data_IF_311682212637
#
_entry.id   IF_311682212637
#
_cell.length_a   1.000
_cell.length_b   1.000
_cell.length_c   1.000
_cell.angle_alpha   90.00
_cell.angle_beta   90.00
_cell.angle_gamma   90.00
#
_symmetry.space_group_name_H-M   'P 1'
#
loop_
_entity.id
_entity.type
_entity.pdbx_description
1 polymer ?
#
# COMPACT_ATOMS: atom_id res chain seq x y z
N UNK A 1 11.18 4.12 15.59
CA UNK A 1 10.00 4.94 15.54
C UNK A 1 9.20 4.21 13.62
N UNK A 2 8.44 4.27 13.41
CA UNK A 2 7.69 3.32 12.78
C UNK A 2 6.80 4.57 12.33
N UNK A 3 7.04 5.17 11.01
CA UNK A 3 5.69 6.34 9.86
C UNK A 3 4.13 6.00 10.15
N UNK A 4 4.00 4.99 10.06
CA UNK A 4 3.00 3.71 9.73
C UNK A 4 2.11 4.45 10.76
N UNK A 5 2.54 4.25 12.37
CA UNK A 5 1.56 4.49 13.36
C UNK A 5 1.91 5.92 13.70
N UNK A 6 2.64 6.86 12.95
CA UNK A 6 2.48 8.19 13.39
C UNK A 6 1.79 8.64 12.55
N UNK A 7 1.36 8.28 11.38
CA UNK A 7 0.77 9.04 9.92
C UNK A 7 -0.86 8.71 10.23
N UNK A 8 -1.09 7.18 10.55
CA UNK A 8 -2.69 6.72 10.50
C UNK A 8 -3.45 6.39 9.53
N UNK A 9 -3.10 7.65 8.57
CA UNK A 9 -3.70 7.83 7.71
C UNK A 9 -3.52 7.12 5.97
N UNK A 10 -2.16 6.97 5.38
CA UNK A 10 -1.94 6.85 4.61
C UNK A 10 -1.89 5.60 4.22
N UNK A 11 -2.32 4.57 5.01
CA UNK A 11 -2.85 3.46 4.14
C UNK A 11 -4.60 3.07 4.17
N UNK A 12 -4.88 4.29 4.45
CA UNK A 12 -6.66 4.31 3.65
C UNK A 12 -6.74 5.16 2.42
N UNK A 13 -7.54 4.56 1.46
CA UNK A 13 -7.69 5.09 0.32
C UNK A 13 -9.13 5.70 -0.33
N UNK A 14 -9.49 6.53 -0.93
CA UNK A 14 -10.80 6.21 -1.09
C UNK A 14 -11.21 5.45 -2.05
N UNK A 15 -12.40 5.26 -2.88
CA UNK A 15 -12.47 4.27 -3.85
C UNK A 15 -11.68 4.81 -5.35
N UNK A 16 -12.17 6.64 -5.39
CA UNK A 16 -11.73 7.06 -6.48
C UNK A 16 -10.07 7.28 -6.25
N UNK A 17 -9.88 7.30 -5.43
CA UNK A 17 -8.20 6.86 -5.13
C UNK A 17 -7.21 6.10 -5.10
N UNK A 18 -7.83 4.74 -5.22
CA UNK A 18 -7.58 3.14 -5.55
C UNK A 18 -6.76 3.16 -6.49
N UNK A 19 -6.72 3.80 -7.53
CA UNK A 19 -5.36 3.63 -8.33
C UNK A 19 -4.24 3.88 -8.25
N UNK A 20 -4.21 4.97 -6.97
CA UNK A 20 -2.81 5.36 -6.47
C UNK A 20 -2.34 4.11 -5.46
N UNK A 21 -3.17 2.82 -5.18
CA UNK A 21 -2.45 2.35 -4.57
C UNK A 21 -1.43 1.63 -5.27
N UNK A 22 -0.08 1.49 -3.86
CA UNK A 22 1.31 1.51 -4.65
C UNK A 22 1.70 -0.08 -5.46
N UNK A 23 2.70 0.61 -6.00
CA UNK A 23 2.79 -0.43 -6.98
C UNK A 23 4.52 -0.96 -6.52
N UNK A 24 4.84 -2.43 -6.87
CA UNK A 24 5.70 -3.02 -5.85
C UNK A 24 6.50 -3.88 -7.64
N UNK A 25 7.91 -3.68 -7.82
CA UNK A 25 8.64 -4.43 -8.82
C UNK A 25 8.20 -6.25 -8.29
N UNK A 26 9.08 -6.70 -9.23
CA UNK A 26 8.75 -8.28 -8.87
C UNK A 26 9.95 -8.82 -7.85
N UNK A 27 10.92 -7.67 -7.67
CA UNK A 27 12.17 -8.12 -7.10
C UNK A 27 11.54 -7.84 -5.72
N UNK A 28 10.87 -6.40 -5.37
CA UNK A 28 10.49 -5.86 -3.74
C UNK A 28 9.08 -7.06 -3.43
N UNK A 29 8.48 -7.49 -4.54
CA UNK A 29 7.52 -8.37 -3.85
C UNK A 29 8.09 -9.88 -3.47
N UNK A 30 9.32 -10.45 -3.91
CA UNK A 30 10.12 -11.79 -3.63
C UNK A 30 10.57 -11.13 -2.04
N UNK A 31 10.55 -9.93 -1.41
CA UNK A 31 10.91 -9.79 -0.10
C UNK A 31 9.96 -9.93 0.79
N UNK A 32 8.36 -10.17 0.06
CA UNK A 32 7.64 -9.57 1.21
C UNK A 32 6.34 -11.21 1.18
N UNK A 33 6.36 -11.54 3.03
CA UNK A 33 6.07 -12.93 2.95
C UNK A 33 4.42 -12.66 2.68
N UNK A 34 4.10 -13.53 1.67
CA UNK A 34 2.17 -13.93 1.46
C UNK A 34 1.76 -12.97 0.19
N UNK A 35 3.03 -12.33 -0.36
CA UNK A 35 2.57 -11.59 -1.57
C UNK A 35 1.28 -11.94 -2.78
N UNK A 36 1.22 -13.44 -2.76
CA UNK A 36 0.62 -14.28 -3.49
C UNK A 36 -1.21 -13.55 -3.39
N UNK A 37 -1.39 -13.37 -4.43
CA UNK A 37 -3.13 -12.74 -4.68
C UNK A 37 -3.20 -11.42 -3.92
N UNK A 38 -2.34 -10.74 -3.30
CA UNK A 38 -2.47 -9.08 -3.05
C UNK A 38 -2.51 -8.53 -4.09
N UNK A 39 -1.69 -9.02 -5.39
CA UNK A 39 -1.58 -7.82 -6.22
C UNK A 39 -1.71 -8.22 -7.51
N UNK A 40 -1.99 -7.05 -8.44
CA UNK A 40 -2.58 -7.49 -10.20
C UNK A 40 -1.11 -6.90 -10.74
N UNK A 41 -1.11 -7.24 -11.89
CA UNK A 41 -0.63 -6.74 -12.88
C UNK A 41 -0.67 -5.33 -13.01
N UNK A 42 0.56 -4.72 -13.30
CA UNK A 42 0.10 -3.43 -13.37
C UNK A 42 0.10 -2.85 -14.99
N UNK A 43 -0.67 -2.18 -15.51
CA UNK A 43 -0.63 -1.99 -17.33
C UNK A 43 -0.20 -3.17 -17.83
N UNK A 44 -0.48 -4.51 -17.56
CA UNK A 44 -0.16 -5.39 -18.22
C UNK A 44 1.66 -6.21 -18.37
N UNK A 45 2.18 -5.34 -16.69
CA UNK A 45 3.53 -5.85 -16.75
C UNK A 45 3.97 -7.30 -16.13
N UNK A 46 4.92 -8.34 -16.75
CA UNK A 46 5.32 -8.90 -16.13
C UNK A 46 6.25 -8.42 -14.65
N UNK A 47 6.82 -7.39 -14.59
CA UNK A 47 7.64 -6.64 -14.01
C UNK A 47 7.44 -5.77 -12.89
N UNK A 48 5.94 -5.37 -12.59
CA UNK A 48 5.49 -4.66 -11.56
C UNK A 48 3.92 -4.75 -11.97
N UNK A 49 3.54 -4.39 -10.62
CA UNK A 49 2.32 -4.64 -10.09
C UNK A 49 1.98 -4.03 -8.81
N UNK A 50 0.85 -3.85 -9.10
CA UNK A 50 -0.10 -2.91 -8.20
C UNK A 50 -1.07 -3.60 -6.73
N UNK A 51 -0.76 -3.00 -5.90
CA UNK A 51 -1.38 -3.47 -4.35
C UNK A 51 -3.03 -3.54 -4.91
N UNK A 52 -3.51 -4.78 -4.54
CA UNK A 52 -4.78 -4.94 -4.41
C UNK A 52 -5.54 -4.42 -2.80
N UNK A 53 -5.79 -3.11 -2.90
CA UNK A 53 -6.69 -2.56 -1.80
C UNK A 53 -7.51 -3.74 -1.25
N UNK A 54 -8.13 -3.92 -0.08
CA UNK A 54 -9.36 -4.31 0.27
C UNK A 54 -10.26 -3.33 1.02
N UNK A 55 -11.95 -3.90 1.43
CA UNK A 55 -12.68 -3.38 2.02
C UNK A 55 -11.97 -2.96 3.58
N UNK A 56 -11.82 -1.53 4.50
CA UNK A 56 -11.95 -1.93 5.71
C UNK A 56 -12.75 -2.31 6.26
N UNK A 57 -12.47 -2.80 7.53
CA UNK A 57 -13.24 -2.74 8.69
C UNK A 57 -14.27 -1.95 9.68
N UNK A 58 -13.16 -1.40 9.65
CA UNK A 58 -13.73 0.09 10.29
C UNK A 58 -14.11 1.50 9.83
N UNK A 59 -13.77 1.60 8.78
CA UNK A 59 -14.32 2.62 7.49
C UNK A 59 -14.98 2.38 6.33
N UNK A 60 -15.66 3.53 5.91
CA UNK A 60 -16.14 3.10 4.44
C UNK A 60 -14.99 3.49 3.57
N UNK A 61 -13.90 2.64 3.46
CA UNK A 61 -12.62 3.18 2.74
C UNK A 61 -12.00 1.93 2.41
N UNK A 62 -11.46 2.42 1.37
CA UNK A 62 -10.12 1.03 0.83
C UNK A 62 -9.38 0.82 1.97
N UNK A 63 -8.56 -0.02 2.02
CA UNK A 63 -6.87 -0.39 3.04
C UNK A 63 -6.19 -1.23 2.93
N UNK A 64 -4.73 -0.79 2.83
CA UNK A 64 -3.72 -1.32 2.06
C UNK A 64 -4.18 -3.18 3.53
N UNK A 65 -3.92 -4.49 2.62
CA UNK A 65 -4.42 -5.92 3.27
C UNK A 65 -3.10 -5.98 4.09
N UNK A 66 -1.95 -4.74 4.72
CA UNK A 66 -0.67 -5.25 5.53
C UNK A 66 -1.01 -4.03 6.56
N UNK A 67 -2.00 -3.68 6.49
CA UNK A 67 -2.12 -2.63 7.62
C UNK A 67 -2.81 -3.56 8.70
N UNK A 68 -2.26 -3.18 9.94
CA UNK A 68 -3.27 -4.20 10.83
C UNK A 68 -3.87 -2.65 11.59
N UNK A 69 -5.55 -2.52 11.21
CA UNK A 69 -6.61 -1.49 11.91
C UNK A 69 -6.76 -1.23 12.94
N UNK A 70 -6.12 -1.88 14.08
CA UNK A 70 -6.08 -2.13 15.42
C UNK A 70 -4.86 -1.06 15.89
N UNK A 71 -3.46 -1.79 15.57
CA UNK A 71 -2.86 -1.32 15.85
C UNK A 71 -2.23 -0.30 14.72
N UNK A 72 -2.75 0.10 14.18
CA UNK A 72 -1.94 0.92 13.00
C UNK A 72 -0.21 0.38 12.23
N UNK A 73 0.01 -0.88 12.54
CA UNK A 73 0.66 -0.97 12.26
C UNK A 73 1.12 -2.11 10.99
N UNK A 74 1.72 -1.47 9.98
CA UNK A 74 2.38 -2.62 8.88
C UNK A 74 2.96 -3.65 8.88
N UNK A 75 1.98 -4.84 8.77
CA UNK A 75 3.02 -5.92 8.62
C UNK A 75 4.42 -6.25 7.83
N UNK A 76 4.90 -5.42 7.05
CA UNK A 76 5.81 -5.39 6.27
C UNK A 76 6.41 -4.42 6.27
N UNK A 77 6.80 -3.46 7.37
CA UNK A 77 6.88 -1.90 7.47
C UNK A 77 9.03 -2.13 7.53
N UNK A 78 9.55 -2.88 7.58
CA UNK A 78 10.55 -3.53 7.50
C UNK A 78 11.25 -3.74 6.00
N UNK A 79 10.02 -3.68 5.39
CA UNK A 79 10.28 -4.91 3.80
C UNK A 79 9.32 -4.16 2.88
N UNK A 80 9.47 -2.55 2.90
CA UNK A 80 7.84 -1.85 2.61
C UNK A 80 9.06 -1.73 0.77
N UNK A 81 8.29 -1.73 -0.09
CA UNK A 81 8.74 -1.34 -1.08
C UNK A 81 8.70 0.41 -0.94
N UNK A 82 10.04 0.68 -2.25
CA UNK A 82 10.04 2.30 -2.76
C UNK A 82 8.80 3.14 -2.52
N UNK A 83 7.91 2.42 -3.32
CA UNK A 83 6.65 3.50 -3.65
C UNK A 83 5.95 3.58 -2.20
N UNK A 84 6.08 2.90 -1.17
CA UNK A 84 5.39 2.88 0.02
C UNK A 84 5.92 3.98 1.25
N UNK A 85 7.82 3.88 0.63
CA UNK A 85 8.61 5.06 1.46
C UNK A 85 8.53 6.50 1.00
N UNK A 86 7.95 6.42 -0.09
CA UNK A 86 7.85 7.80 -0.66
C UNK A 86 6.31 8.25 -0.43
N UNK A 87 5.66 7.68 -0.19
CA UNK A 87 4.16 7.82 -0.09
C UNK A 87 4.18 8.38 1.70
N UNK A 88 3.44 9.56 1.58
CA UNK A 88 2.16 10.19 0.81
C UNK A 88 2.70 11.59 0.12
N UNK A 89 4.50 11.65 -0.15
CA UNK A 89 4.99 12.83 -0.62
C UNK A 89 4.74 13.35 -2.09
N UNK A 90 4.01 12.07 -2.90
CA UNK A 90 3.56 12.25 -4.07
C UNK A 90 2.23 12.70 -4.36
N UNK A 91 1.99 13.28 -3.36
CA UNK A 91 0.26 13.68 -3.18
C UNK A 91 0.64 15.17 -2.89
N UNK A 92 1.37 15.93 -3.17
CA UNK A 92 1.68 17.26 -2.46
C UNK A 92 1.97 18.25 -4.10
N UNK A 93 1.00 18.07 -5.11
CA UNK A 93 1.07 18.90 -6.46
C UNK A 93 -0.66 19.28 -6.80
N UNK A 94 -0.66 20.41 -5.48
CA UNK A 94 -2.07 21.06 -5.57
C UNK A 94 -1.80 22.13 -7.07
N UNK A 95 -1.98 21.98 -7.83
CA UNK A 95 -2.37 23.50 -8.98
C UNK A 95 -3.19 24.49 -8.13
#
# INVERSE_FOLDING_TARGET
MNLCQQCKSCCYFNEKDAYYAPIFTKEELKKIPKAKNKFTPYKNSKKVYQLKLVKSKKHKKLVCPYLNENTHLCKIYKKRPLDCKIWPLLFMYSK
#
